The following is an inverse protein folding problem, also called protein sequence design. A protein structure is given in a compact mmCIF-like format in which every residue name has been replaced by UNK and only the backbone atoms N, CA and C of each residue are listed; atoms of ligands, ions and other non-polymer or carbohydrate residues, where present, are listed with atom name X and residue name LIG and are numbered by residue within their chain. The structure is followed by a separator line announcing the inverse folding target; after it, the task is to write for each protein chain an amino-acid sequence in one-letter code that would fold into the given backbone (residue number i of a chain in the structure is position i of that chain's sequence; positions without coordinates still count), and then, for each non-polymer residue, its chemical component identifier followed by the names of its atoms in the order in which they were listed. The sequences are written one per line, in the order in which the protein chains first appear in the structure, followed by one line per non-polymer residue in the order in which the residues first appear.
data_IF_455367818937
#
_entry.id   IF_455367818937
#
_cell.length_a   1.000
_cell.length_b   1.000
_cell.length_c   1.000
_cell.angle_alpha   90.00
_cell.angle_beta   90.00
_cell.angle_gamma   90.00
#
_symmetry.space_group_name_H-M   'P 1'
#
loop_
_entity.id
_entity.type
_entity.pdbx_description
1 polymer ?
#
# COMPACT_ATOMS: atom_id res chain seq x y z
N UNK A 1 -12.92 19.64 28.60
CA UNK A 1 -13.13 17.99 27.82
C UNK A 1 -13.34 18.30 26.27
N UNK A 2 -12.40 17.73 25.29
CA UNK A 2 -12.44 18.00 24.28
C UNK A 2 -14.03 17.22 24.04
N UNK A 3 -14.91 16.59 23.51
CA UNK A 3 -15.73 15.74 22.68
C UNK A 3 -14.59 15.15 21.82
N UNK A 4 -15.06 13.77 21.67
CA UNK A 4 -14.03 12.80 20.77
C UNK A 4 -14.99 13.18 19.54
N UNK A 5 -13.46 13.83 18.20
CA UNK A 5 -14.17 14.11 16.83
C UNK A 5 -14.62 13.04 16.72
N UNK A 6 -16.57 13.24 16.17
CA UNK A 6 -17.51 11.89 15.65
C UNK A 6 -16.83 11.53 14.12
N UNK A 7 -16.77 10.20 13.80
CA UNK A 7 -16.28 9.73 12.68
C UNK A 7 -16.32 10.69 11.59
N UNK A 8 -15.85 11.44 10.17
CA UNK A 8 -16.23 11.56 9.14
C UNK A 8 -17.42 10.71 8.56
N UNK A 9 -18.59 11.32 7.99
CA UNK A 9 -19.90 10.71 7.82
C UNK A 9 -19.06 9.47 6.23
N UNK A 10 -20.05 8.70 5.95
CA UNK A 10 -18.92 8.37 4.58
C UNK A 10 -19.29 9.40 3.08
N UNK A 11 -19.69 10.10 3.26
CA UNK A 11 -20.39 10.67 2.18
C UNK A 11 -18.79 11.65 2.17
N UNK A 12 -18.62 12.34 3.50
CA UNK A 12 -17.23 13.19 3.73
C UNK A 12 -16.12 12.26 3.13
N UNK A 13 -15.48 10.84 3.76
CA UNK A 13 -14.70 9.75 3.31
C UNK A 13 -14.59 9.72 1.70
N UNK A 14 -15.84 10.20 0.68
CA UNK A 14 -15.54 9.70 -0.26
C UNK A 14 -15.66 10.82 -0.92
N UNK A 15 -16.14 11.70 -0.72
CA UNK A 15 -15.50 12.99 -1.37
C UNK A 15 -13.89 13.60 -1.02
N UNK A 16 -13.45 13.23 0.19
CA UNK A 16 -11.93 13.37 0.35
C UNK A 16 -11.16 11.81 -0.25
N UNK A 17 -11.14 11.27 -0.66
CA UNK A 17 -10.90 10.16 -1.90
C UNK A 17 -10.64 10.80 -3.23
N UNK A 18 -12.00 11.36 -3.84
CA UNK A 18 -12.21 11.64 -5.07
C UNK A 18 -11.37 12.81 -5.17
N UNK A 19 -11.06 14.31 -4.25
CA UNK A 19 -10.32 14.72 -4.59
C UNK A 19 -8.42 14.40 -4.35
N UNK A 20 -8.70 13.28 -3.93
CA UNK A 20 -6.89 12.96 -3.82
C UNK A 20 -6.47 11.87 -4.69
N UNK A 21 -7.74 10.81 -4.91
CA UNK A 21 -7.17 9.99 -6.12
C UNK A 21 -6.39 10.28 -7.27
N UNK A 22 -7.09 11.13 -7.87
CA UNK A 22 -6.73 11.91 -9.29
C UNK A 22 -5.16 12.29 -9.31
N UNK A 23 -5.02 13.20 -8.22
CA UNK A 23 -3.46 13.46 -7.91
C UNK A 23 -2.23 12.21 -7.77
N UNK A 24 -2.68 11.42 -7.13
CA UNK A 24 -2.42 10.09 -6.85
C UNK A 24 -2.22 9.49 -8.31
N UNK A 25 -2.88 9.38 -8.92
CA UNK A 25 -3.14 8.60 -10.41
C UNK A 25 -2.37 9.18 -11.20
N UNK A 26 -1.87 10.78 -11.66
CA UNK A 26 -1.40 11.58 -12.32
C UNK A 26 0.29 10.78 -11.22
N UNK A 27 0.11 11.66 -10.23
CA UNK A 27 1.96 10.76 -10.03
C UNK A 27 1.94 9.27 -10.05
N UNK A 28 1.27 8.31 -10.32
CA UNK A 28 1.27 6.87 -10.42
C UNK A 28 2.06 6.84 -12.40
N UNK A 29 1.10 7.27 -13.02
CA UNK A 29 1.68 7.71 -14.35
C UNK A 29 2.83 8.55 -14.80
N UNK A 30 3.31 9.07 -13.55
CA UNK A 30 4.60 9.98 -14.10
C UNK A 30 5.61 8.96 -13.63
N UNK A 31 5.44 8.22 -12.25
CA UNK A 31 6.97 7.04 -12.07
C UNK A 31 6.11 5.79 -12.71
N UNK A 32 5.35 5.43 -13.80
CA UNK A 32 5.28 3.84 -14.61
C UNK A 32 6.55 5.02 -15.60
N UNK A 33 5.98 5.79 -16.35
CA UNK A 33 6.97 6.65 -17.11
C UNK A 33 8.52 6.86 -16.86
N UNK A 34 8.87 6.98 -15.73
CA UNK A 34 10.01 7.01 -15.19
C UNK A 34 10.80 5.50 -15.20
N UNK A 35 10.19 4.61 -14.62
CA UNK A 35 10.24 3.16 -14.77
C UNK A 35 10.78 2.52 -16.36
N UNK A 36 9.99 2.99 -17.39
CA UNK A 36 9.60 2.85 -18.50
C UNK A 36 11.26 3.77 -19.37
N UNK A 37 11.20 4.91 -19.08
CA UNK A 37 12.09 5.49 -19.60
C UNK A 37 13.98 4.61 -19.40
N UNK A 38 14.37 3.72 -18.21
CA UNK A 38 14.97 3.62 -17.77
C UNK A 38 15.23 1.35 -18.11
N UNK A 39 13.61 0.90 -18.73
CA UNK A 39 14.14 -0.21 -18.78
C UNK A 39 14.62 -0.87 -20.02
N UNK A 40 15.59 -0.07 -20.67
CA UNK A 40 16.72 -0.70 -21.54
C UNK A 40 17.91 -0.04 -20.78
N UNK A 41 18.31 0.38 -19.69
CA UNK A 41 19.67 1.03 -19.83
C UNK A 41 20.15 -0.32 -19.13
N UNK A 42 21.54 -0.30 -19.64
CA UNK A 42 22.00 -1.03 -18.84
C UNK A 42 22.88 -1.35 -17.77
N UNK A 43 23.60 -2.11 -16.86
CA UNK A 43 23.85 -2.44 -15.54
C UNK A 43 24.64 -1.11 -15.07
N UNK A 44 25.16 -0.72 -15.08
CA UNK A 44 25.64 0.87 -15.05
C UNK A 44 24.87 1.66 -14.12
N UNK A 45 23.37 1.43 -15.29
CA UNK A 45 22.34 2.18 -14.39
C UNK A 45 21.31 1.76 -13.14
N UNK A 46 21.87 0.36 -13.03
CA UNK A 46 21.09 -0.30 -12.03
C UNK A 46 20.42 0.14 -10.71
N UNK A 47 21.06 1.55 -9.70
CA UNK A 47 20.97 2.12 -9.07
C UNK A 47 19.45 3.20 -9.51
N UNK A 48 19.29 3.69 -10.77
CA UNK A 48 18.20 4.59 -11.27
C UNK A 48 17.03 3.59 -11.64
N UNK A 49 17.43 1.81 -12.18
CA UNK A 49 16.76 1.25 -11.99
C UNK A 49 15.57 0.78 -11.01
N UNK A 50 16.54 0.67 -9.79
CA UNK A 50 16.06 0.03 -8.33
C UNK A 50 14.79 1.41 -7.94
N UNK A 51 15.80 2.39 -8.40
CA UNK A 51 14.89 3.72 -7.52
C UNK A 51 13.80 4.53 -8.24
N UNK A 52 13.48 4.34 -9.65
CA UNK A 52 12.38 4.51 -9.99
C UNK A 52 11.55 3.36 -10.15
N UNK A 53 11.61 1.88 -9.89
CA UNK A 53 10.94 0.78 -9.35
C UNK A 53 10.32 1.13 -8.18
N UNK A 54 10.96 1.48 -7.04
CA UNK A 54 10.81 1.76 -5.78
C UNK A 54 9.69 2.49 -5.63
N UNK A 55 10.46 4.11 -6.10
CA UNK A 55 8.92 4.91 -6.30
C UNK A 55 7.81 4.32 -6.69
N UNK A 56 7.66 3.75 -8.13
CA UNK A 56 6.35 3.41 -8.98
C UNK A 56 5.46 2.30 -7.81
N UNK A 57 6.31 1.27 -7.23
CA UNK A 57 5.78 0.33 -5.90
C UNK A 57 5.38 1.02 -4.96
N UNK A 58 5.31 2.41 -4.15
CA UNK A 58 5.03 2.71 -3.11
C UNK A 58 3.79 3.40 -3.84
N UNK A 59 4.08 4.56 -4.92
CA UNK A 59 3.23 5.20 -5.20
C UNK A 59 1.55 4.07 -5.74
N UNK A 60 1.94 2.85 -6.54
CA UNK A 60 0.78 2.14 -6.72
C UNK A 60 0.52 2.15 -5.23
N UNK A 61 0.78 1.50 -4.52
CA UNK A 61 0.81 0.63 -3.17
C UNK A 61 -0.62 2.03 -2.68
N UNK A 62 -0.20 3.04 -3.01
CA UNK A 62 -0.92 4.48 -2.44
C UNK A 62 -1.89 4.49 -3.26
N UNK A 63 -1.66 4.37 -4.50
CA UNK A 63 -3.20 4.66 -5.24
C UNK A 63 -4.25 3.45 -5.24
N UNK A 64 -4.03 2.03 -5.33
CA UNK A 64 -4.48 0.80 -4.67
C UNK A 64 -5.49 1.19 -3.49
N UNK A 65 -4.68 1.37 -2.27
CA UNK A 65 -5.12 1.74 -1.06
C UNK A 65 -6.13 2.92 -0.87
N UNK A 66 -6.11 4.36 -1.99
CA UNK A 66 -6.99 4.84 -1.92
C UNK A 66 -8.43 4.38 -2.42
N UNK A 67 -7.89 4.04 -3.51
CA UNK A 67 -9.32 3.11 -4.93
C UNK A 67 -9.86 2.65 -3.45
N UNK A 68 -9.77 1.64 -2.86
CA UNK A 68 -10.43 -0.24 -2.47
C UNK A 68 -10.56 1.04 -0.92
N UNK A 69 -10.66 1.87 -0.24
CA UNK A 69 -10.83 2.87 0.95
C UNK A 69 -12.06 3.70 0.50
N UNK A 70 -11.87 4.31 -0.71
CA UNK A 70 -13.24 5.03 -1.37
C UNK A 70 -14.12 3.95 -1.77
N UNK A 71 -14.12 2.82 -2.49
CA UNK A 71 -15.26 1.50 -2.36
C UNK A 71 -15.63 1.16 -1.24
N UNK A 72 -15.38 0.63 -0.17
CA UNK A 72 -15.52 0.65 1.26
C UNK A 72 -16.06 1.69 1.50
N UNK A 73 -16.30 3.22 1.30
CA UNK A 73 -17.51 4.03 1.85
C UNK A 73 -18.10 4.44 1.28
N UNK A 74 -18.10 4.24 -0.31
CA UNK A 74 -19.09 4.51 -1.14
C UNK A 74 -20.39 3.19 -1.42
N UNK A 75 -20.12 2.07 -0.85
CA UNK A 75 -20.89 1.03 -1.38
C UNK A 75 -21.07 -0.11 -0.09
N UNK A 76 -21.43 0.41 1.07
CA UNK A 76 -21.86 -1.08 1.89
C UNK A 76 -21.88 -2.28 1.76
N UNK A 77 -22.81 -2.18 0.10
CA UNK A 77 -22.83 -4.01 -0.20
C UNK A 77 -21.52 -4.82 -0.57
N UNK A 78 -21.10 -3.93 -1.09
CA UNK A 78 -19.38 -4.63 -1.86
C UNK A 78 -18.29 -4.20 -0.55
N UNK A 79 -18.71 -4.10 0.44
CA UNK A 79 -17.86 -3.38 1.41
C UNK A 79 -16.53 -4.69 2.11
N UNK A 80 -17.32 -6.11 1.95
CA UNK A 80 -16.50 -7.31 2.40
C UNK A 80 -15.47 -7.78 1.40
N UNK A 81 -15.60 -7.64 0.29
CA UNK A 81 -15.03 -7.83 -1.06
C UNK A 81 -13.54 -6.82 -1.27
N UNK A 82 -14.63 -5.74 -1.26
CA UNK A 82 -13.46 -4.42 -0.80
C UNK A 82 -12.42 -4.49 -0.06
N UNK A 83 -12.50 -5.08 1.51
CA UNK A 83 -12.14 -5.23 2.64
C UNK A 83 -10.92 -5.79 2.36
N UNK A 84 -11.41 -7.10 1.91
CA UNK A 84 -10.35 -8.55 1.76
C UNK A 84 -9.20 -7.91 0.44
N UNK A 85 -9.25 -7.16 -0.70
CA UNK A 85 -8.73 -6.97 -1.39
C UNK A 85 -7.30 -5.89 -0.55
N UNK A 86 -8.35 -4.91 0.28
CA UNK A 86 -7.52 -3.88 0.78
C UNK A 86 -6.94 -4.07 1.75
N UNK A 87 -6.87 -5.84 2.21
CA UNK A 87 -6.36 -6.45 3.26
C UNK A 87 -4.99 -7.15 2.12
N UNK A 88 -5.21 -7.56 0.93
CA UNK A 88 -4.01 -8.03 0.20
C UNK A 88 -3.02 -6.82 0.61
N UNK A 89 -3.88 -5.70 -0.42
CA UNK A 89 -3.15 -3.93 -0.77
C UNK A 89 -2.23 -4.00 0.81
N UNK A 90 -2.36 -3.98 1.76
CA UNK A 90 -2.21 -3.70 3.42
C UNK A 90 -1.27 -4.74 3.52
N UNK A 91 -1.48 -6.17 3.47
CA UNK A 91 -0.10 -6.77 3.63
C UNK A 91 1.04 -6.23 2.45
N UNK A 92 0.80 -6.39 1.27
CA UNK A 92 2.17 -6.23 0.38
C UNK A 92 2.30 -4.76 0.91
N UNK A 93 1.88 -3.88 1.91
CA UNK A 93 2.77 -2.69 1.64
C UNK A 93 3.43 -2.46 2.91
N UNK A 94 2.95 -3.78 3.86
CA UNK A 94 3.86 -4.20 5.32
C UNK A 94 5.24 -5.08 4.81
N UNK A 95 5.31 -5.37 3.62
CA UNK A 95 6.46 -6.98 3.42
C UNK A 95 6.82 -6.22 2.10
N UNK A 96 6.09 -5.86 1.26
CA UNK A 96 6.58 -5.70 0.15
C UNK A 96 7.40 -4.09 0.36
N UNK A 97 7.02 -3.01 0.42
CA UNK A 97 8.16 -1.47 0.70
C UNK A 97 9.31 -1.92 1.45
N UNK A 98 9.03 -2.60 2.39
CA UNK A 98 10.84 -3.05 3.43
C UNK A 98 11.65 -3.79 1.96
N UNK A 99 11.07 -5.15 1.20
CA UNK A 99 11.77 -5.76 0.41
C UNK A 99 12.31 -4.58 -0.61
N UNK A 100 11.46 -3.77 -1.43
CA UNK A 100 11.67 -3.03 -2.68
C UNK A 100 12.75 -1.95 -1.52
N UNK A 101 12.60 -1.46 -0.85
CA UNK A 101 13.80 0.18 -0.46
C UNK A 101 14.67 -1.00 -0.02
N UNK A 102 14.91 -2.19 0.61
CA UNK A 102 15.96 -3.16 1.06
C UNK A 102 17.09 -3.32 -0.27
N UNK A 103 16.20 -3.89 -1.47
CA UNK A 103 16.84 -4.05 -3.07
C UNK A 103 18.04 -2.70 -2.98
N UNK A 104 16.91 -1.15 -3.04
CA UNK A 104 17.50 -0.11 -3.62
C UNK A 104 18.45 0.34 -2.75
N UNK A 105 18.41 0.02 -2.00
CA UNK A 105 19.63 0.49 -0.64
C UNK A 105 20.86 -0.23 -1.17
N UNK A 106 20.65 -1.80 -1.25
CA UNK A 106 22.01 -3.23 -1.43
C UNK A 106 22.29 -2.23 -2.82
N UNK A 107 21.68 -2.32 -3.89
CA UNK A 107 22.17 -1.61 -5.37
C UNK A 107 22.84 -0.10 -5.03
N UNK A 108 22.13 0.64 -4.65
CA UNK A 108 23.29 2.17 -3.77
C UNK A 108 24.69 1.73 -3.66
N UNK A 109 24.19 0.83 -2.71
CA UNK A 109 25.62 0.80 -2.12
C UNK A 109 26.62 -0.31 -3.13
N UNK A 110 26.66 -0.78 -4.06
CA UNK A 110 27.37 -1.61 -4.34
C UNK A 110 27.11 -0.96 -6.15
N UNK A 111 26.61 0.12 -5.90
CA UNK A 111 27.06 1.14 -7.91
C UNK A 111 28.53 1.72 -7.88
N UNK A 112 28.77 1.74 -8.62
CA UNK A 112 30.32 2.22 -9.40
C UNK A 112 29.93 3.07 -10.66
N UNK A 113 30.83 3.84 -10.73
CA UNK A 113 30.96 4.43 -12.02
C UNK A 113 29.84 6.13 -11.82
N UNK A 114 29.12 6.53 -12.60
CA UNK A 114 28.75 7.64 -12.49
C UNK A 114 27.25 8.00 -12.19
N UNK A 115 26.83 6.86 -11.86
CA UNK A 115 25.95 6.80 -10.49
C UNK A 115 26.04 6.87 -9.05
N UNK A 116 27.68 6.30 -9.25
CA UNK A 116 27.63 5.47 -7.41
C UNK A 116 27.58 6.58 -6.11
N UNK A 117 27.44 7.89 -6.83
CA UNK A 117 26.62 8.88 -5.13
C UNK A 117 25.04 9.14 -5.70
N UNK A 118 24.56 8.81 -6.68
CA UNK A 118 22.82 9.22 -7.28
C UNK A 118 21.94 9.20 -5.87
N UNK A 119 22.17 8.47 -5.28
CA UNK A 119 21.66 7.88 -3.79
C UNK A 119 21.85 8.81 -2.71
N UNK A 120 21.51 9.20 -1.75
CA UNK A 120 21.98 9.47 -0.53
C UNK A 120 21.62 8.62 0.22
N UNK A 121 22.32 7.49 0.79
CA UNK A 121 22.17 5.99 1.83
C UNK A 121 21.65 6.75 3.18
N UNK A 122 22.34 7.62 3.61
CA UNK A 122 22.04 8.22 5.02
C UNK A 122 20.28 8.74 5.01
N UNK A 123 19.78 9.70 4.02
CA UNK A 123 18.59 9.86 4.06
C UNK A 123 17.78 8.84 3.50
N UNK A 124 17.78 7.83 2.58
CA UNK A 124 17.02 6.31 2.44
C UNK A 124 17.16 5.79 3.54
N UNK A 125 18.31 5.28 3.82
CA UNK A 125 18.15 4.53 5.91
C UNK A 125 16.74 5.60 6.84
N UNK A 126 17.28 6.88 6.62
CA UNK A 126 16.17 7.63 7.29
C UNK A 126 15.05 7.42 7.18
N UNK A 127 14.37 7.53 6.08
CA UNK A 127 12.86 7.42 5.36
C UNK A 127 13.03 5.89 5.85
N UNK A 128 13.41 4.80 5.36
CA UNK A 128 12.69 3.59 5.93
C UNK A 128 12.76 3.41 7.38
N UNK A 129 13.49 3.82 8.70
CA UNK A 129 13.26 3.77 9.88
C UNK A 129 12.24 4.89 10.22
N UNK A 130 11.95 6.14 9.76
CA UNK A 130 10.67 6.54 10.13
C UNK A 130 9.37 5.64 9.04
N UNK A 131 9.37 5.35 8.09
CA UNK A 131 8.32 4.14 7.43
C UNK A 131 8.07 3.45 8.81
N UNK A 132 9.20 2.51 9.20
CA UNK A 132 9.12 1.32 9.77
C UNK A 132 8.78 1.64 11.00
N UNK A 133 9.07 2.73 12.19
CA UNK A 133 8.40 3.11 13.51
C UNK A 133 7.49 3.85 13.06
N UNK A 134 6.88 3.93 12.15
CA UNK A 134 4.90 4.44 11.43
C UNK A 134 4.23 3.45 11.31
N UNK A 135 4.37 2.04 11.25
CA UNK A 135 4.03 0.63 10.95
C UNK A 135 4.53 -0.18 11.55
N UNK A 136 4.73 0.14 12.67
CA UNK A 136 5.19 -1.15 13.74
C UNK A 136 4.67 -1.69 14.73
N UNK A 137 3.66 -0.89 14.93
CA UNK A 137 2.57 -1.84 15.68
C UNK A 137 1.57 -2.53 14.82
N UNK A 138 1.77 -2.46 13.90
CA UNK A 138 0.70 -3.45 12.59
C UNK A 138 1.76 -4.63 11.90
N UNK A 139 2.72 -4.27 12.68
CA UNK A 139 4.21 -5.09 11.69
C UNK A 139 4.50 -6.33 12.95
N UNK A 140 4.35 -5.70 14.12
CA UNK A 140 4.69 -6.67 15.28
C UNK A 140 3.40 -7.22 15.94
N UNK A 141 2.16 -7.20 15.50
CA UNK A 141 1.18 -7.16 15.81
C UNK A 141 0.48 -9.07 15.05
N UNK A 142 1.68 -10.01 15.71
CA UNK A 142 1.22 -11.71 14.83
C UNK A 142 -0.37 -11.69 14.48
N UNK A 143 -1.24 -11.45 15.39
CA UNK A 143 -2.25 -12.42 15.36
C UNK A 143 -3.05 -11.29 13.97
N UNK A 144 -2.87 -10.33 13.35
CA UNK A 144 -3.16 -9.31 12.67
C UNK A 144 -3.10 -10.07 11.05
N UNK A 145 -1.05 -10.27 11.32
CA UNK A 145 -0.65 -10.70 10.44
C UNK A 145 -1.29 -12.18 10.25
N UNK A 146 -1.25 -12.92 11.28
CA UNK A 146 -1.85 -14.48 10.41
C UNK A 146 -3.61 -13.94 9.80
N UNK A 147 -3.98 -13.39 10.16
CA UNK A 147 -5.54 -12.86 9.74
C UNK A 147 -5.34 -12.45 8.42
N UNK A 148 -4.35 -11.75 7.76
CA UNK A 148 -4.06 -11.26 6.63
C UNK A 148 -3.69 -12.24 5.36
N UNK A 149 -2.92 -13.11 6.00
CA UNK A 149 -2.78 -14.43 5.26
C UNK A 149 -3.62 -15.35 4.90
N UNK A 150 -5.06 -15.15 6.33
CA UNK A 150 -5.68 -16.26 5.92
C UNK A 150 -6.93 -15.92 5.05
N UNK A 151 -6.78 -13.86 4.97
CA UNK A 151 -7.81 -13.62 3.56
C UNK A 151 -7.12 -13.93 2.75
N UNK A 152 -5.39 -13.80 2.37
CA UNK A 152 -4.98 -13.77 1.32
C UNK A 152 -5.07 -14.96 0.27
N UNK A 153 -4.74 -16.37 1.12
CA UNK A 153 -5.14 -17.97 0.38
C UNK A 153 -6.91 -17.76 0.47
N UNK A 154 -7.59 -17.04 1.09
CA UNK A 154 -9.13 -17.42 1.05
C UNK A 154 -9.33 -16.81 -0.76
N UNK A 155 -8.76 -15.56 -0.83
CA UNK A 155 -8.61 -14.49 -2.25
C UNK A 155 -8.45 -15.50 -2.75
N UNK A 156 -7.17 -16.32 -2.82
CA UNK A 156 -6.16 -16.95 -3.67
C UNK A 156 -6.92 -17.98 -4.52
N UNK A 157 -7.74 -18.84 -3.36
CA UNK A 157 -8.67 -19.84 -3.09
C UNK A 157 -10.03 -19.48 -4.46
N UNK A 158 -10.14 -18.26 -4.05
CA UNK A 158 -11.30 -17.90 -5.01
C UNK A 158 -11.35 -17.34 -6.16
N UNK A 159 -10.35 -16.80 -6.76
CA UNK A 159 -9.67 -16.33 -7.37
C UNK A 159 -9.30 -17.07 -8.42
N UNK A 160 -8.64 -17.93 -8.50
CA UNK A 160 -7.22 -18.17 -9.09
C UNK A 160 -7.27 -19.79 -8.93
N UNK A 161 -8.07 -20.33 -8.80
CA UNK A 161 -7.89 -22.23 -8.57
C UNK A 161 -8.84 -22.86 -8.80
N UNK A 162 -8.61 -23.73 -10.48
CA UNK A 162 -9.37 -24.52 -10.50
C UNK A 162 -9.29 -25.64 -10.26
N UNK A 163 -9.49 -26.15 -8.65
CA UNK A 163 -9.53 -27.24 -7.99
C UNK A 163 -10.39 -26.76 -7.11
N UNK A 164 -10.68 -25.21 -6.47
CA UNK A 164 -10.85 -25.07 -5.57
C UNK A 164 -12.94 -25.08 -5.55
N UNK A 165 -13.58 -26.26 -4.87
CA UNK A 165 -15.10 -26.77 -4.55
C UNK A 165 -15.49 -25.28 -4.41
N UNK A 166 -17.10 -25.60 -4.67
CA UNK A 166 -18.26 -24.56 -4.35
C UNK A 166 -18.11 -23.95 -3.13
N UNK A 167 -17.74 -24.62 -2.23
CA UNK A 167 -17.17 -24.60 -0.72
C UNK A 167 -16.55 -23.45 -0.29
N UNK A 168 -15.28 -22.94 -1.23
CA UNK A 168 -14.62 -21.85 -0.84
C UNK A 168 -15.53 -20.24 -1.55
N UNK A 169 -16.31 -20.73 -2.60
CA UNK A 169 -17.30 -19.56 -3.12
C UNK A 169 -18.70 -19.66 -1.84
N UNK A 170 -19.06 -20.57 -1.22
CA UNK A 170 -19.91 -20.18 -0.64
C UNK A 170 -19.49 -19.71 1.05
N UNK A 171 -18.15 -19.94 1.26
CA UNK A 171 -17.59 -19.26 2.61
C UNK A 171 -17.71 -18.07 2.22
N UNK A 172 -16.76 -17.63 0.92
CA UNK A 172 -16.76 -15.63 0.80
C UNK A 172 -17.93 -15.42 0.83
N UNK A 173 -19.16 -15.97 0.13
CA UNK A 173 -20.59 -15.08 -0.12
C UNK A 173 -20.93 -15.23 1.64
N UNK A 174 -21.03 -16.15 2.61
CA UNK A 174 -21.42 -16.22 3.97
C UNK A 174 -20.58 -15.33 4.57
N UNK A 175 -19.43 -15.05 4.25
CA UNK A 175 -18.91 -13.62 4.96
C UNK A 175 -19.33 -12.76 4.87
N UNK A 176 -20.27 -12.02 4.20
CA UNK A 176 -20.73 -11.14 3.55
C UNK A 176 -22.25 -11.00 4.22
N UNK A 177 -22.69 -12.25 4.70
CA UNK A 177 -23.94 -11.95 5.21
C UNK A 177 -23.91 -11.46 6.18
N UNK A 178 -22.97 -11.80 7.33
CA UNK A 178 -22.85 -11.74 8.87
C UNK A 178 -22.10 -10.20 9.10
N UNK A 179 -21.79 -9.37 7.77
CA UNK A 179 -21.01 -8.48 8.15
C UNK A 179 -21.98 -7.27 8.26
N UNK A 180 -21.88 -5.92 9.23
CA UNK A 180 -23.05 -4.97 9.39
C UNK A 180 -22.86 -3.99 8.09
N UNK A 181 -23.93 -3.88 8.03
CA UNK A 181 -24.43 -2.95 6.20
C UNK A 181 -24.61 -1.60 7.01
N UNK A 182 -24.36 -1.38 8.49
CA UNK A 182 -24.58 0.18 8.42
C UNK A 182 -23.07 1.36 8.26
N UNK A 183 -23.96 2.48 7.67
CA UNK A 183 -22.97 2.89 7.11
C UNK A 183 -21.83 3.70 8.12
N UNK A 184 -21.55 3.36 8.85
CA UNK A 184 -20.15 3.18 10.05
C UNK A 184 -19.41 2.38 10.22
N UNK A 185 -20.20 1.21 9.71
CA UNK A 185 -19.30 -0.12 10.57
C UNK A 185 -17.87 0.02 9.96
N UNK A 186 -17.39 0.79 8.55
CA UNK A 186 -16.18 0.62 8.32
C UNK A 186 -15.13 0.84 9.42
N UNK A 187 -15.82 2.00 10.17
CA UNK A 187 -15.10 2.57 10.90
C UNK A 187 -14.38 1.64 12.24
N UNK A 188 -14.85 0.32 12.53
CA UNK A 188 -14.64 -0.27 13.52
C UNK A 188 -13.56 -1.44 12.86
N UNK A 189 -13.40 -1.01 11.77
CA UNK A 189 -12.41 -2.76 10.70
C UNK A 189 -10.82 -1.75 11.10
N UNK A 190 -10.34 -3.12 11.67
CA UNK A 190 -8.49 -3.01 11.99
C UNK A 190 -8.03 -2.65 10.47
N UNK A 191 -8.68 -3.47 9.83
CA UNK A 191 -8.46 -3.54 7.74
C UNK A 191 -8.60 -1.81 7.49
N UNK A 192 -9.33 -1.17 7.65
CA UNK A 192 -9.43 0.54 7.79
C UNK A 192 -8.61 1.03 7.99
N UNK A 193 -8.82 1.26 9.33
CA UNK A 193 -7.59 1.82 10.20
C UNK A 193 -6.75 1.72 10.25
N UNK A 194 -5.77 0.41 9.95
CA UNK A 194 -4.21 0.42 9.51
C UNK A 194 -3.99 0.56 8.34
N UNK A 195 -4.94 0.43 7.38
CA UNK A 195 -4.62 1.21 6.31
C UNK A 195 -4.49 2.92 5.62
N UNK A 196 -5.55 3.43 6.79
CA UNK A 196 -5.32 4.71 6.84
C UNK A 196 -3.69 5.24 7.26
N UNK A 197 -3.41 4.28 8.57
CA UNK A 197 -2.19 4.69 9.05
C UNK A 197 -0.79 4.18 7.91
N UNK A 198 -1.10 3.32 7.48
CA UNK A 198 -0.10 3.03 6.23
C UNK A 198 0.32 4.00 5.09
N UNK A 199 -1.03 4.73 4.54
CA UNK A 199 -1.49 5.62 3.87
C UNK A 199 -0.65 6.85 4.09
N UNK A 200 -0.51 7.42 5.23
CA UNK A 200 0.19 8.08 5.94
C UNK A 200 1.49 8.06 5.78
N UNK A 201 2.10 7.22 6.33
CA UNK A 201 3.48 6.93 6.14
C UNK A 201 3.71 6.43 4.43
N UNK A 202 3.45 5.89 4.02
CA UNK A 202 3.75 5.72 2.30
C UNK A 202 3.66 7.53 2.01
N UNK A 203 2.92 8.18 1.83
CA UNK A 203 2.91 9.69 1.20
C UNK A 203 4.11 10.57 1.97
N UNK A 204 4.42 10.03 3.76
CA UNK A 204 5.67 10.59 3.96
C UNK A 204 7.35 9.66 3.21
N UNK A 205 6.78 8.77 3.25
CA UNK A 205 8.19 8.02 3.04
C UNK A 205 8.49 8.35 1.47
N UNK A 206 7.25 8.42 0.71
CA UNK A 206 7.36 8.92 -1.06
C UNK A 206 8.57 10.49 -0.95
N UNK A 207 7.67 11.72 -0.05
CA UNK A 207 8.30 13.02 0.09
C UNK A 207 9.98 12.90 0.18
N UNK A 208 10.03 11.65 1.81
CA UNK A 208 11.56 11.17 1.99
C UNK A 208 12.28 10.86 0.17
N UNK A 209 11.83 10.26 -0.36
CA UNK A 209 12.55 9.60 -1.28
C UNK A 209 12.77 10.35 -2.11
N UNK A 210 11.91 11.88 -2.56
CA UNK A 210 12.16 12.67 -3.66
C UNK A 210 13.06 13.58 -3.43
N UNK A 211 13.71 13.17 -2.20
CA UNK A 211 14.91 14.57 -1.32
C UNK A 211 16.45 13.66 -1.45
N UNK A 212 15.84 12.67 -1.36
CA UNK A 212 17.39 11.45 -1.69
C UNK A 212 18.00 11.86 -2.60
N UNK A 213 17.90 11.96 -4.06
CA UNK A 213 18.33 11.88 -5.32
C UNK A 213 19.57 13.01 -5.09
N UNK A 214 21.01 13.16 -5.58
CA UNK A 214 21.50 13.48 -5.45
C UNK A 214 22.47 13.94 -6.93
N UNK A 215 22.01 15.42 -7.43
CA UNK A 215 22.33 15.71 -8.49
C UNK A 215 23.99 15.50 -9.23
#
# INVERSE_FOLDING_TARGET
MSSPSQPPSNADSVAGFDRTIPLAVEALEHRARDVESVAGAGDEAAVVKAYAAARFFIVQIDVDMRVLLRAMAADPAARVTTEKLLALVLRESIEGVYRVLGDLQRTARTQTGRFADFIDIEGLTAGQNTYKASVRDIADDRSFKETLVKIRNEVAAHMFRDDVGIESGAAWVVSRSVMPKTDDAMFESLIFSRSIQVLHALHTLDEALANIRRM
#
